data_IF_537512096245
#
_entry.id   IF_537512096245
#
_cell.length_a   1.000
_cell.length_b   1.000
_cell.length_c   1.000
_cell.angle_alpha   90.00
_cell.angle_beta   90.00
_cell.angle_gamma   90.00
#
_symmetry.space_group_name_H-M   'P 1'
#
loop_
_entity.id
_entity.type
_entity.pdbx_description
1 polymer ?
#
# COMPACT_ATOMS: atom_id res chain seq x y z
N UNK A 1 20.00 -24.14 23.73
CA UNK A 1 19.03 -23.08 22.88
C UNK A 1 19.19 -21.62 23.52
N UNK A 2 20.33 -20.67 23.77
CA UNK A 2 20.67 -19.85 24.31
C UNK A 2 19.25 -18.51 24.06
N UNK A 3 18.19 -18.32 24.96
CA UNK A 3 16.67 -17.75 25.06
C UNK A 3 17.56 -15.77 24.96
N UNK A 4 17.59 -15.21 24.20
CA UNK A 4 17.99 -13.64 23.86
C UNK A 4 17.21 -13.11 24.74
N UNK A 5 18.03 -12.57 25.48
CA UNK A 5 17.67 -11.77 27.02
C UNK A 5 16.46 -10.75 26.85
N UNK A 6 14.90 -10.25 27.09
CA UNK A 6 14.16 -9.63 26.60
C UNK A 6 14.66 -8.09 27.35
N UNK A 7 15.06 -7.99 28.27
CA UNK A 7 16.55 -6.83 28.02
C UNK A 7 16.89 -6.36 27.28
N UNK A 8 17.61 -7.35 26.17
CA UNK A 8 18.31 -6.89 25.07
C UNK A 8 17.42 -5.84 24.62
N UNK A 9 16.72 -6.29 23.73
CA UNK A 9 15.60 -6.39 23.13
C UNK A 9 14.99 -4.65 23.55
N UNK A 10 14.30 -4.81 24.90
CA UNK A 10 13.81 -2.99 24.84
C UNK A 10 15.18 -1.78 25.08
N UNK A 11 16.59 -2.78 25.16
CA UNK A 11 17.07 -1.68 25.51
C UNK A 11 17.85 -1.16 24.16
N UNK A 12 17.35 -1.92 23.17
CA UNK A 12 17.48 -1.85 21.48
C UNK A 12 16.60 -0.64 20.74
N UNK A 13 15.16 -1.20 20.96
CA UNK A 13 14.31 -0.41 21.37
C UNK A 13 14.11 0.98 21.26
N UNK A 14 14.77 1.33 22.91
CA UNK A 14 14.77 2.36 23.89
C UNK A 14 15.99 3.42 23.03
N UNK A 15 16.90 2.58 22.76
CA UNK A 15 18.64 3.05 21.67
C UNK A 15 17.59 4.13 20.40
N UNK A 16 17.20 3.17 19.98
CA UNK A 16 16.51 3.34 18.45
C UNK A 16 15.37 4.74 18.46
N UNK A 17 14.41 4.68 19.43
CA UNK A 17 13.73 5.63 19.64
C UNK A 17 14.35 7.01 20.12
N UNK A 18 15.97 6.97 20.91
CA UNK A 18 17.28 8.13 20.97
C UNK A 18 17.30 8.78 19.40
N UNK A 19 17.91 7.58 19.22
CA UNK A 19 18.49 7.82 17.59
C UNK A 19 17.19 8.81 17.03
N UNK A 20 16.22 8.29 16.70
CA UNK A 20 15.07 8.63 15.85
C UNK A 20 14.67 10.43 16.42
N UNK A 21 14.92 10.52 17.65
CA UNK A 21 14.28 11.51 18.38
C UNK A 21 15.21 12.89 18.01
N UNK A 22 16.95 12.40 18.32
CA UNK A 22 17.58 12.77 18.07
C UNK A 22 18.11 13.51 16.35
N UNK A 23 17.56 12.87 15.21
CA UNK A 23 17.36 12.96 14.31
C UNK A 23 16.32 13.78 13.91
N UNK A 24 15.46 13.87 14.26
CA UNK A 24 13.85 14.46 13.86
C UNK A 24 14.30 16.19 14.96
N UNK A 25 15.17 16.52 15.89
CA UNK A 25 15.12 17.14 17.03
C UNK A 25 16.61 18.12 15.75
N UNK A 26 17.10 17.57 15.74
CA UNK A 26 18.40 18.08 14.89
C UNK A 26 18.09 18.96 13.36
N UNK A 27 17.14 18.02 13.06
CA UNK A 27 16.34 18.55 11.71
C UNK A 27 15.48 19.62 11.88
N UNK A 28 14.78 20.02 13.16
CA UNK A 28 14.22 20.89 13.52
C UNK A 28 14.68 21.81 13.96
N UNK A 29 16.15 21.76 14.44
CA UNK A 29 17.25 23.16 15.11
C UNK A 29 17.29 23.83 13.64
N UNK A 30 17.94 23.11 13.12
CA UNK A 30 18.54 23.67 11.58
C UNK A 30 17.21 24.61 10.87
N UNK A 31 15.88 23.97 10.88
CA UNK A 31 15.16 24.98 10.25
C UNK A 31 14.24 25.68 11.35
N UNK A 32 14.65 25.90 12.66
CA UNK A 32 13.59 26.61 13.56
C UNK A 32 13.40 28.01 12.95
N UNK A 33 14.42 28.90 12.41
CA UNK A 33 14.91 30.48 12.24
C UNK A 33 13.81 30.51 11.48
N UNK A 34 13.74 29.35 9.74
CA UNK A 34 12.99 29.44 8.87
C UNK A 34 11.77 29.41 9.08
N UNK A 35 11.47 28.40 9.83
CA UNK A 35 9.95 28.28 10.10
C UNK A 35 9.70 29.68 10.99
N UNK A 36 10.28 29.97 11.97
CA UNK A 36 9.45 31.03 12.97
C UNK A 36 9.43 32.62 12.01
N UNK A 37 10.24 32.20 11.21
CA UNK A 37 10.56 33.94 10.49
C UNK A 37 9.36 34.06 8.65
N UNK A 38 8.90 33.05 8.90
CA UNK A 38 8.64 32.51 7.23
C UNK A 38 7.02 33.49 7.24
N UNK A 39 6.74 34.25 7.13
CA UNK A 39 5.19 34.91 6.40
C UNK A 39 4.04 34.37 5.68
N UNK A 40 5.24 32.89 4.91
CA UNK A 40 4.13 31.46 3.99
C UNK A 40 4.56 30.98 4.35
N UNK A 41 3.18 30.01 4.40
CA UNK A 41 3.22 27.83 4.37
C UNK A 41 4.01 27.37 3.20
N UNK A 42 4.17 28.70 2.50
CA UNK A 42 5.20 27.83 1.65
C UNK A 42 6.07 27.63 1.28
N UNK A 43 6.69 28.31 2.62
CA UNK A 43 8.41 28.05 2.93
C UNK A 43 8.52 26.70 3.64
N UNK A 44 8.18 26.20 3.70
CA UNK A 44 7.84 25.14 4.61
C UNK A 44 8.14 24.19 3.84
N UNK A 45 7.16 23.78 2.92
CA UNK A 45 6.57 23.05 1.73
C UNK A 45 8.14 23.08 0.91
N UNK A 46 8.66 23.83 0.92
CA UNK A 46 10.25 24.05 -0.30
C UNK A 46 10.96 23.67 0.52
N UNK A 47 11.17 23.75 1.77
CA UNK A 47 12.49 22.80 2.46
C UNK A 47 11.91 21.07 3.11
N UNK A 48 10.99 20.88 3.00
CA UNK A 48 10.25 19.48 2.94
C UNK A 48 10.73 19.06 1.58
N UNK A 49 10.77 19.75 0.28
CA UNK A 49 10.92 19.08 -1.10
C UNK A 49 12.79 19.46 -1.34
N UNK A 50 13.31 20.15 -0.45
CA UNK A 50 14.90 19.86 -0.44
C UNK A 50 15.38 19.22 -0.41
N UNK A 51 14.66 18.16 1.07
CA UNK A 51 15.25 17.37 1.78
C UNK A 51 15.21 16.27 1.10
N UNK A 52 13.75 16.06 0.59
CA UNK A 52 13.50 15.01 -0.04
C UNK A 52 14.06 14.60 -1.49
N UNK A 53 14.57 15.94 -2.20
CA UNK A 53 15.33 15.78 -3.47
C UNK A 53 16.31 14.90 -3.59
N UNK A 54 17.05 15.17 -2.38
CA UNK A 54 18.47 14.28 -2.54
C UNK A 54 18.57 13.11 -2.44
N UNK A 55 17.34 12.62 -2.56
CA UNK A 55 16.73 11.19 -2.31
C UNK A 55 16.63 10.34 -3.70
N UNK A 56 16.13 11.26 -5.23
CA UNK A 56 16.35 10.99 -6.41
C UNK A 56 17.44 11.33 -6.83
N UNK A 57 17.79 10.12 -7.35
CA UNK A 57 19.46 9.36 -7.91
C UNK A 57 20.05 8.78 -7.28
N UNK A 58 20.67 7.83 -6.12
CA UNK A 58 20.98 7.36 -6.30
C UNK A 58 20.58 5.73 -7.35
N UNK A 59 21.19 5.22 -8.22
CA UNK A 59 20.54 3.85 -8.62
C UNK A 59 20.77 3.01 -7.38
N UNK A 60 19.82 2.68 -6.99
CA UNK A 60 20.39 1.55 -6.52
C UNK A 60 20.65 0.35 -7.01
N UNK A 61 21.83 -0.14 -6.98
CA UNK A 61 22.43 -1.13 -7.93
C UNK A 61 21.86 -2.06 -6.84
N UNK A 62 20.55 -3.00 -7.42
CA UNK A 62 19.76 -4.53 -6.71
C UNK A 62 21.22 -5.15 -7.18
N UNK A 63 22.19 -5.55 -6.63
CA UNK A 63 23.15 -6.59 -6.77
C UNK A 63 22.19 -8.03 -7.27
N UNK A 64 21.19 -7.77 -6.37
CA UNK A 64 19.91 -9.48 -6.39
C UNK A 64 19.82 -9.49 -8.30
N UNK A 65 20.20 -10.47 -8.94
CA UNK A 65 19.79 -10.88 -10.44
C UNK A 65 18.60 -11.37 -10.27
N UNK A 66 17.41 -11.49 -11.14
CA UNK A 66 16.28 -12.16 -11.27
C UNK A 66 16.35 -13.62 -11.04
N UNK A 67 17.75 -14.36 -11.74
CA UNK A 67 17.80 -15.70 -10.99
C UNK A 67 17.89 -16.35 -9.28
N UNK A 68 19.19 -14.90 -8.82
CA UNK A 68 18.75 -15.19 -7.34
C UNK A 68 17.11 -15.08 -6.37
N UNK A 69 16.55 -14.32 -7.38
CA UNK A 69 15.34 -13.73 -6.40
C UNK A 69 14.14 -15.15 -6.71
N UNK A 70 14.64 -15.76 -8.12
CA UNK A 70 13.17 -16.89 -8.26
C UNK A 70 13.59 -18.00 -7.61
N UNK A 71 15.08 -18.37 -7.50
CA UNK A 71 16.01 -19.37 -6.97
C UNK A 71 15.54 -19.44 -5.12
N UNK A 72 16.19 -18.40 -4.95
CA UNK A 72 15.30 -18.13 -3.39
C UNK A 72 14.04 -18.41 -2.96
N UNK A 73 13.00 -17.75 -3.67
CA UNK A 73 11.28 -18.31 -3.89
C UNK A 73 11.03 -19.49 -3.64
N UNK A 74 11.23 -20.40 -4.72
CA UNK A 74 11.42 -21.65 -5.58
C UNK A 74 11.91 -22.69 -3.66
N UNK A 75 13.02 -21.94 -3.76
CA UNK A 75 13.77 -23.04 -2.33
C UNK A 75 12.77 -23.11 -1.09
N UNK A 76 12.12 -21.75 -0.64
CA UNK A 76 11.23 -21.42 0.40
C UNK A 76 9.69 -22.48 0.37
N UNK A 77 8.96 -22.17 -1.52
CA UNK A 77 8.35 -23.06 -1.88
C UNK A 77 8.17 -24.55 -1.55
N UNK A 78 9.53 -24.89 -1.53
CA UNK A 78 9.81 -26.75 -0.94
C UNK A 78 10.07 -26.62 0.39
N UNK A 79 10.49 -25.97 1.31
CA UNK A 79 11.10 -26.05 2.38
C UNK A 79 9.17 -25.79 3.21
N UNK A 80 8.12 -25.34 2.71
CA UNK A 80 6.79 -24.90 3.11
C UNK A 80 6.43 -26.08 3.19
N UNK A 81 6.04 -26.82 1.96
CA UNK A 81 5.89 -27.93 1.74
C UNK A 81 5.35 -29.12 2.59
N UNK A 82 7.07 -29.42 2.95
CA UNK A 82 7.12 -30.22 3.92
C UNK A 82 6.73 -30.18 5.39
N UNK A 83 6.25 -29.00 5.72
CA UNK A 83 5.30 -28.76 6.54
C UNK A 83 3.68 -28.68 6.68
N UNK A 84 3.25 -28.94 5.48
CA UNK A 84 2.07 -29.01 5.04
C UNK A 84 1.82 -29.99 5.15
N UNK A 85 0.82 -30.62 6.12
CA UNK A 85 -0.01 -31.61 6.23
C UNK A 85 -0.56 -32.49 4.88
N UNK A 86 0.18 -33.39 4.44
CA UNK A 86 -0.18 -33.99 2.92
C UNK A 86 -1.49 -34.74 3.28
N UNK A 87 -2.67 -34.07 3.09
CA UNK A 87 -4.04 -34.56 3.06
C UNK A 87 -5.70 -33.75 3.53
N UNK A 88 -5.55 -33.06 3.07
CA UNK A 88 -6.75 -32.54 2.82
C UNK A 88 -7.42 -31.62 1.30
N UNK A 89 -7.70 -32.72 0.49
CA UNK A 89 -8.33 -32.58 -0.76
C UNK A 89 -9.47 -32.02 -0.30
N UNK A 90 -9.67 -30.66 0.12
CA UNK A 90 -11.08 -29.88 0.30
C UNK A 90 -11.75 -29.33 -0.97
N UNK A 91 -12.43 -30.44 -1.19
CA UNK A 91 -12.80 -29.67 -2.56
C UNK A 91 -14.05 -28.43 -1.89
N UNK A 92 -13.11 -27.08 -2.22
CA UNK A 92 -13.78 -26.16 -1.94
C UNK A 92 -15.33 -25.96 -2.66
N UNK A 93 -16.37 -26.84 -1.98
CA UNK A 93 -17.90 -26.40 -2.76
C UNK A 93 -17.44 -24.81 -2.85
N UNK A 94 -17.79 -24.43 -3.91
CA UNK A 94 -18.06 -23.23 -4.00
C UNK A 94 -19.65 -23.40 -3.75
N UNK A 95 -19.69 -22.71 -2.44
CA UNK A 95 -21.14 -22.01 -2.11
C UNK A 95 -21.68 -21.22 -3.07
N UNK A 96 -22.59 -20.91 -3.87
CA UNK A 96 -23.13 -20.27 -4.86
C UNK A 96 -24.21 -19.53 -3.30
N UNK A 97 -23.76 -18.55 -3.84
CA UNK A 97 -24.65 -17.22 -3.26
C UNK A 97 -25.89 -17.27 -2.42
N UNK A 98 -25.79 -16.04 -1.18
CA UNK A 98 -26.55 -15.72 -0.95
C UNK A 98 -26.76 -15.44 0.63
N UNK A 99 -26.04 -14.14 1.21
CA UNK A 99 -26.32 -13.91 2.64
C UNK A 99 -26.06 -12.77 2.63
N UNK A 100 -26.59 -12.05 3.39
CA UNK A 100 -26.33 -10.32 3.63
C UNK A 100 -25.30 -10.12 4.69
N UNK A 101 -24.19 -11.28 5.12
CA UNK A 101 -22.92 -11.07 6.02
C UNK A 101 -21.92 -11.24 5.74
N UNK A 102 -21.72 -10.54 4.03
CA UNK A 102 -20.28 -10.86 4.02
C UNK A 102 -19.83 -10.20 5.06
N UNK A 103 -18.64 -9.93 5.62
CA UNK A 103 -17.52 -9.47 7.03
C UNK A 103 -17.52 -8.46 6.15
N UNK A 104 -16.96 -8.04 5.01
CA UNK A 104 -15.98 -7.57 4.02
C UNK A 104 -16.76 -6.25 3.82
N UNK A 105 -17.75 -6.40 2.53
CA UNK A 105 -18.71 -5.15 2.14
C UNK A 105 -19.79 -5.30 2.16
N UNK A 106 -21.07 -4.36 2.14
CA UNK A 106 -22.02 -4.14 2.15
C UNK A 106 -22.75 -4.18 1.01
N UNK A 107 -23.71 -4.86 0.54
CA UNK A 107 -24.26 -4.43 -0.77
C UNK A 107 -24.24 -3.42 -1.20
N UNK A 108 -23.78 -2.98 -2.35
CA UNK A 108 -23.89 -1.56 -2.97
C UNK A 108 -25.04 -1.55 -4.28
N UNK A 109 -25.42 -0.61 -4.41
CA UNK A 109 -26.36 -0.13 -5.34
C UNK A 109 -25.69 0.20 -6.66
N UNK A 110 -26.57 0.55 -7.79
CA UNK A 110 -26.41 0.80 -8.98
C UNK A 110 -25.75 2.63 -8.86
N UNK A 111 -26.74 3.17 -7.89
CA UNK A 111 -26.76 4.64 -7.94
C UNK A 111 -24.94 4.84 -7.05
N UNK A 112 -24.75 4.00 -5.91
CA UNK A 112 -23.52 3.93 -5.46
C UNK A 112 -22.34 4.29 -5.97
N UNK A 113 -22.60 3.06 -7.73
CA UNK A 113 -21.37 3.41 -8.18
C UNK A 113 -20.89 4.61 -8.95
N UNK A 114 -22.60 4.07 -9.03
CA UNK A 114 -22.39 6.04 -10.40
C UNK A 114 -22.21 7.63 -9.58
N UNK A 115 -22.05 7.64 -8.27
CA UNK A 115 -21.85 8.53 -6.97
C UNK A 115 -20.20 8.28 -6.96
N UNK A 116 -20.12 6.95 -7.03
CA UNK A 116 -18.46 6.76 -6.87
C UNK A 116 -17.28 6.95 -7.76
N UNK A 117 -17.88 6.65 -8.94
CA UNK A 117 -17.32 7.24 -10.34
C UNK A 117 -17.20 8.41 -10.64
N UNK A 118 -18.13 9.23 -10.38
CA UNK A 118 -18.54 10.38 -10.82
C UNK A 118 -16.87 11.52 -9.53
N UNK A 119 -17.49 10.93 -8.38
CA UNK A 119 -16.12 11.31 -8.05
C UNK A 119 -14.11 11.61 -7.93
N UNK A 120 -14.23 10.46 -9.25
CA UNK A 120 -12.76 10.17 -9.79
C UNK A 120 -12.46 11.62 -10.54
N UNK A 121 -10.93 12.25 -10.17
CA UNK A 121 -10.65 13.22 -10.92
C UNK A 121 -10.24 12.99 -12.17
N UNK A 122 -10.58 14.20 -12.74
CA UNK A 122 -10.41 13.69 -14.43
C UNK A 122 -8.85 14.22 -14.65
N UNK A 123 -8.22 12.96 -15.20
CA UNK A 123 -7.32 12.73 -15.24
C UNK A 123 -7.05 12.17 -16.47
N UNK A 124 -5.89 12.68 -17.55
CA UNK A 124 -5.29 12.09 -18.75
C UNK A 124 -4.50 10.56 -18.16
N UNK A 125 -4.04 10.59 -16.95
CA UNK A 125 -3.62 8.79 -17.06
C UNK A 125 -4.50 8.20 -17.52
N UNK A 126 -4.34 6.90 -17.91
CA UNK A 126 -4.92 5.80 -18.72
C UNK A 126 -4.35 4.81 -18.00
N UNK A 127 -5.41 3.94 -17.62
CA UNK A 127 -5.34 2.43 -16.58
C UNK A 127 -4.35 1.09 -18.19
N UNK A 128 -4.30 -0.17 -18.02
CA UNK A 128 -3.53 -0.99 -18.52
C UNK A 128 -4.62 -0.90 -19.90
N UNK A 129 -5.57 -1.14 -19.90
CA UNK A 129 -6.81 -1.33 -21.02
C UNK A 129 -7.07 0.02 -21.63
N UNK A 130 -6.11 1.45 -21.36
CA UNK A 130 -6.09 2.64 -22.31
C UNK A 130 -7.23 3.16 -21.81
N UNK A 131 -8.70 3.08 -21.23
CA UNK A 131 -9.83 3.94 -21.13
C UNK A 131 -9.20 4.95 -20.18
N UNK A 132 -9.81 6.30 -20.39
CA UNK A 132 -9.97 7.30 -19.76
C UNK A 132 -10.95 7.48 -18.86
N UNK A 133 -10.69 8.10 -17.92
CA UNK A 133 -11.56 8.65 -16.34
C UNK A 133 -13.02 9.57 -17.28
N UNK A 134 -12.60 10.25 -18.17
CA UNK A 134 -13.50 11.21 -19.15
C UNK A 134 -14.56 10.00 -20.01
N UNK A 135 -13.99 8.68 -20.24
CA UNK A 135 -14.82 8.04 -20.89
C UNK A 135 -15.58 7.09 -19.80
N UNK A 136 -14.49 6.55 -18.91
CA UNK A 136 -15.61 5.44 -18.20
C UNK A 136 -16.64 6.81 -16.91
N UNK A 137 -17.06 8.10 -17.06
CA UNK A 137 -17.78 8.88 -16.66
C UNK A 137 -18.60 8.71 -17.21
N UNK A 138 -18.61 8.58 -18.80
CA UNK A 138 -19.44 9.09 -19.76
C UNK A 138 -20.29 7.66 -20.07
N UNK A 139 -20.21 6.38 -19.67
CA UNK A 139 -20.27 5.53 -19.81
C UNK A 139 -20.82 4.75 -18.47
N UNK A 140 -20.78 5.41 -17.62
CA UNK A 140 -20.88 4.38 -15.97
C UNK A 140 -22.68 3.92 -15.71
N UNK A 141 -23.72 5.30 -16.17
CA UNK A 141 -25.06 4.70 -16.40
C UNK A 141 -25.26 4.02 -17.24
N UNK A 142 -24.70 3.44 -17.97
CA UNK A 142 -25.09 1.79 -18.43
C UNK A 142 -23.91 0.56 -17.91
N UNK A 143 -22.53 1.04 -17.36
CA UNK A 143 -21.80 0.10 -16.35
C UNK A 143 -22.62 -0.55 -15.44
N UNK A 144 -23.12 1.35 -14.47
CA UNK A 144 -23.48 0.94 -13.36
C UNK A 144 -23.70 -0.30 -12.39
N UNK A 145 -25.06 -1.38 -13.48
CA UNK A 145 -26.00 -2.02 -13.18
C UNK A 145 -24.63 -3.71 -13.21
N UNK A 146 -24.25 -3.88 -14.29
CA UNK A 146 -23.41 -5.06 -14.46
C UNK A 146 -22.24 -4.60 -13.41
N UNK A 147 -21.55 -3.55 -13.26
CA UNK A 147 -20.47 -4.04 -11.98
C UNK A 147 -21.13 -3.71 -10.64
N UNK A 148 -22.26 -3.24 -10.42
CA UNK A 148 -22.94 -3.56 -9.19
C UNK A 148 -23.42 -4.72 -8.65
N UNK A 149 -23.98 -5.83 -10.11
CA UNK A 149 -23.67 -7.41 -9.72
C UNK A 149 -22.29 -7.98 -9.41
N UNK A 150 -21.34 -7.39 -10.21
CA UNK A 150 -20.12 -8.53 -10.33
C UNK A 150 -19.68 -7.97 -8.35
N UNK A 151 -19.56 -6.46 -7.91
CA UNK A 151 -19.16 -6.32 -6.74
C UNK A 151 -20.43 -6.84 -5.78
N UNK A 152 -21.06 -7.33 -6.10
CA UNK A 152 -22.29 -7.42 -5.14
C UNK A 152 -22.39 -9.37 -5.02
N UNK A 153 -21.48 -9.92 -6.26
CA UNK A 153 -21.37 -11.58 -6.09
C UNK A 153 -19.83 -11.80 -5.71
N UNK A 154 -19.53 -10.81 -5.84
CA UNK A 154 -18.18 -11.23 -5.01
C UNK A 154 -18.27 -11.72 -3.46
#
# INVERSE_FOLDING_TARGET
>A
MVKADDNSKLLYQHLEDLYHKAIINQIRSKNREIITTAENKKTIWSIINSELKSKKGKNASSSLTSEEFSSYFASIGAAALIHTPSGQNTKIKAKSVAGANSIFLLPVSPQEVQEEASKLKNRDSRGIYNFSVRLLKRTIKVLSGPLCHVINSC
#
